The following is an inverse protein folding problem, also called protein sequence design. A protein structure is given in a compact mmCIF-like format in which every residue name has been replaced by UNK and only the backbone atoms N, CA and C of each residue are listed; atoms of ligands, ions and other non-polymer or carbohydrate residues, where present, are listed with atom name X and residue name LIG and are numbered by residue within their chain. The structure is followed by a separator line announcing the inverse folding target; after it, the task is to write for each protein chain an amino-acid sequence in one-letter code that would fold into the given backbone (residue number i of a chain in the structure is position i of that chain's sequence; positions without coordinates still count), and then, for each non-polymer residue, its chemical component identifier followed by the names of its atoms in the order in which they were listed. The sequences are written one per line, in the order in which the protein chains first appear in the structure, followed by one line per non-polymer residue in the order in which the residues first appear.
data_IF_352009569586
#
_entry.id   IF_352009569586
#
_cell.length_a   1.000
_cell.length_b   1.000
_cell.length_c   1.000
_cell.angle_alpha   90.00
_cell.angle_beta   90.00
_cell.angle_gamma   90.00
#
_symmetry.space_group_name_H-M   'P 1'
#
loop_
_entity.id
_entity.type
_entity.pdbx_description
1 polymer ?
#
# COMPACT_ATOMS: atom_id res chain seq x y z
N UNK A 1 -6.66 -1.23 11.27
CA UNK A 1 -5.79 -1.01 10.49
C UNK A 1 -5.07 -0.58 11.98
N UNK A 2 -3.78 -0.16 12.07
CA UNK A 2 -2.63 0.39 12.87
C UNK A 2 -1.98 0.94 12.63
N UNK A 3 -1.42 2.45 13.38
CA UNK A 3 -1.01 3.41 13.13
C UNK A 3 0.29 2.99 14.23
N UNK A 4 1.44 4.09 13.47
CA UNK A 4 2.53 3.92 14.19
C UNK A 4 3.26 4.97 13.68
N UNK A 5 4.00 6.02 14.46
CA UNK A 5 4.25 7.29 14.72
C UNK A 5 6.21 6.71 14.40
N UNK A 6 6.84 6.67 13.13
CA UNK A 6 8.14 6.96 12.75
C UNK A 6 8.94 7.67 13.31
N UNK A 7 9.48 7.38 14.73
CA UNK A 7 10.46 8.73 15.37
C UNK A 7 11.86 8.48 15.04
N UNK A 8 12.51 9.39 14.35
CA UNK A 8 13.95 9.51 14.71
C UNK A 8 14.41 10.07 16.14
N UNK A 9 15.20 9.34 17.02
CA UNK A 9 15.65 9.42 18.19
C UNK A 9 16.61 10.34 18.74
N UNK A 10 17.67 10.29 17.35
CA UNK A 10 19.06 10.84 17.27
C UNK A 10 18.64 12.58 16.82
N UNK A 11 17.91 12.65 16.21
CA UNK A 11 17.68 13.82 15.51
C UNK A 11 16.69 14.64 16.24
N UNK A 12 15.28 13.86 17.05
CA UNK A 12 14.44 14.17 17.37
C UNK A 12 12.82 14.76 16.72
N UNK A 13 12.93 13.30 15.77
CA UNK A 13 12.28 14.03 14.66
C UNK A 13 11.17 13.02 14.38
N UNK A 14 9.75 13.75 13.63
CA UNK A 14 9.20 12.62 12.91
C UNK A 14 9.37 12.32 11.75
N UNK A 15 9.64 11.11 11.31
CA UNK A 15 10.19 10.77 10.31
C UNK A 15 8.94 10.35 9.36
N UNK A 16 7.58 10.06 9.68
CA UNK A 16 6.67 9.48 9.31
C UNK A 16 5.69 8.45 10.09
N UNK A 17 4.85 7.87 9.35
CA UNK A 17 3.56 6.93 9.88
C UNK A 17 3.69 5.66 9.16
N UNK A 18 4.08 4.63 10.15
CA UNK A 18 3.98 2.98 9.57
C UNK A 18 2.02 2.78 9.90
N UNK A 19 1.98 2.26 8.63
CA UNK A 19 0.51 1.62 8.55
C UNK A 19 0.22 0.03 8.85
N UNK A 20 -0.43 -0.76 9.45
CA UNK A 20 -0.08 -1.81 9.34
C UNK A 20 -2.15 -2.22 9.10
N UNK A 21 -2.15 -3.49 8.09
CA UNK A 21 -3.10 -3.47 7.73
C UNK A 21 -3.92 -4.99 8.36
N UNK A 22 -4.37 -5.38 9.03
CA UNK A 22 -4.58 -6.40 10.02
C UNK A 22 -4.65 -7.79 9.05
N UNK A 23 -5.90 -6.87 7.89
CA UNK A 23 -6.49 -8.82 7.25
C UNK A 23 -5.53 -8.79 6.16
N UNK A 24 -4.88 -7.63 5.43
CA UNK A 24 -3.83 -8.39 4.30
C UNK A 24 -2.26 -8.32 5.05
N UNK A 25 -2.39 -8.27 6.59
CA UNK A 25 -0.86 -8.57 6.67
C UNK A 25 0.26 -7.78 5.67
N UNK A 26 -0.50 -6.17 5.44
CA UNK A 26 1.10 -5.42 4.34
C UNK A 26 1.00 -4.19 5.42
N UNK A 27 2.06 -3.70 4.89
CA UNK A 27 2.67 -2.75 5.86
C UNK A 27 2.48 -1.46 4.67
N UNK A 28 2.18 -0.46 4.89
CA UNK A 28 2.72 1.12 4.32
C UNK A 28 3.00 2.24 4.97
N UNK A 29 4.16 2.87 4.60
CA UNK A 29 4.91 4.02 5.30
C UNK A 29 4.50 5.24 4.62
N UNK A 30 4.20 6.57 5.07
CA UNK A 30 4.02 7.52 4.87
C UNK A 30 5.05 8.39 5.19
N UNK A 31 5.90 8.44 4.66
CA UNK A 31 6.96 9.75 4.80
C UNK A 31 6.68 11.16 5.34
N UNK A 32 6.63 12.19 5.85
CA UNK A 32 6.67 13.41 6.04
C UNK A 32 7.48 14.46 4.61
N UNK A 33 6.69 15.67 4.18
CA UNK A 33 7.18 16.04 3.05
C UNK A 33 8.30 16.70 3.56
N UNK A 34 9.05 16.84 4.54
CA UNK A 34 9.60 17.90 4.98
C UNK A 34 10.88 17.24 4.99
N UNK A 35 10.72 15.76 4.49
CA UNK A 35 12.65 15.10 4.98
C UNK A 35 13.16 15.44 3.84
N UNK A 36 14.53 15.97 4.23
CA UNK A 36 15.44 15.23 3.09
C UNK A 36 16.41 14.59 2.85
N UNK A 37 17.04 14.26 1.88
CA UNK A 37 17.89 13.08 1.80
C UNK A 37 18.44 12.50 2.62
N UNK A 38 19.04 13.32 3.49
CA UNK A 38 20.03 13.05 5.32
C UNK A 38 19.39 12.98 5.84
N UNK A 39 17.91 13.07 6.07
CA UNK A 39 17.40 12.79 7.72
C UNK A 39 16.42 11.25 6.77
N UNK A 40 15.99 10.95 5.70
CA UNK A 40 15.23 10.07 5.32
C UNK A 40 16.10 8.57 5.80
N UNK A 41 15.59 7.54 6.25
CA UNK A 41 16.22 6.50 6.13
C UNK A 41 16.69 6.29 5.11
N UNK A 42 17.59 5.24 5.04
CA UNK A 42 18.57 4.97 4.41
C UNK A 42 17.89 4.41 2.86
N UNK A 43 17.15 3.36 3.33
CA UNK A 43 16.22 2.36 2.53
C UNK A 43 14.84 3.49 1.37
N UNK A 44 15.00 4.91 1.87
CA UNK A 44 13.89 5.70 1.45
C UNK A 44 14.60 6.74 1.17
N UNK A 45 15.83 6.87 1.09
CA UNK A 45 16.51 7.99 0.38
C UNK A 45 15.83 8.27 -1.24
N UNK A 46 16.06 7.12 -1.88
CA UNK A 46 15.61 7.49 -3.32
C UNK A 46 14.01 7.97 -3.52
N UNK A 47 13.61 7.56 -2.84
CA UNK A 47 12.25 7.67 -3.00
C UNK A 47 11.85 9.62 -2.48
N UNK A 48 12.67 9.51 -1.30
CA UNK A 48 12.67 11.21 -0.88
C UNK A 48 13.25 11.87 -2.23
N UNK A 49 14.29 11.39 -2.56
CA UNK A 49 14.82 12.45 -4.05
C UNK A 49 14.12 12.56 -4.71
N UNK A 50 12.73 12.00 -4.79
CA UNK A 50 11.80 11.81 -6.15
C UNK A 50 10.85 12.28 -6.02
N UNK A 51 10.21 13.03 -4.74
CA UNK A 51 9.49 13.92 -4.21
C UNK A 51 8.20 12.72 -3.65
N UNK A 52 8.82 11.07 -3.69
CA UNK A 52 7.84 10.42 -3.21
C UNK A 52 7.75 10.26 -2.22
N UNK A 53 7.30 10.26 -1.31
CA UNK A 53 6.84 10.36 0.79
C UNK A 53 5.62 9.11 0.67
N UNK A 54 4.84 8.52 -0.09
CA UNK A 54 3.95 7.16 -0.39
C UNK A 54 4.99 5.97 0.10
N UNK A 55 5.43 5.03 0.47
CA UNK A 55 6.50 3.92 0.10
C UNK A 55 5.70 2.87 -0.21
N UNK A 56 5.82 2.43 -1.37
CA UNK A 56 5.30 0.75 -1.61
C UNK A 56 5.52 -0.24 -0.38
N UNK A 57 4.34 -1.14 -0.93
CA UNK A 57 4.12 -1.85 0.40
C UNK A 57 5.38 -3.18 0.69
N UNK A 58 6.35 -3.51 -0.91
CA UNK A 58 7.21 -4.32 -0.51
C UNK A 58 8.37 -3.42 0.24
N UNK A 59 8.90 -2.02 -0.02
CA UNK A 59 9.83 -1.70 0.57
C UNK A 59 9.27 -1.11 2.16
N UNK A 60 8.15 -0.74 2.40
CA UNK A 60 7.43 -0.92 3.81
C UNK A 60 7.84 -2.15 4.18
N UNK A 61 7.58 -3.52 3.85
CA UNK A 61 7.72 -4.44 4.44
C UNK A 61 9.29 -5.03 4.60
N UNK A 62 10.17 -4.57 3.69
CA UNK A 62 11.30 -4.40 4.38
C UNK A 62 12.04 -3.92 5.00
N UNK A 63 11.77 -2.53 5.19
CA UNK A 63 11.89 -1.82 6.48
C UNK A 63 11.30 -2.38 7.90
N UNK A 64 10.26 -3.03 7.61
CA UNK A 64 9.96 -3.78 9.07
C UNK A 64 10.52 -4.80 9.30
N UNK A 65 10.51 -5.66 8.17
CA UNK A 65 12.22 -6.82 7.85
C UNK A 65 13.38 -6.60 8.89
N UNK A 66 13.97 -5.45 8.37
CA UNK A 66 15.17 -5.07 9.13
C UNK A 66 14.99 -5.02 10.37
N UNK A 67 14.13 -4.73 11.07
CA UNK A 67 13.55 -4.48 12.84
C UNK A 67 13.24 -5.71 13.55
N UNK A 68 12.55 -6.93 12.73
CA UNK A 68 12.29 -7.91 13.62
C UNK A 68 12.89 -9.14 13.31
N UNK A 69 13.20 -9.89 14.61
CA UNK A 69 13.75 -11.23 14.58
C UNK A 69 13.43 -12.04 13.59
N UNK A 70 14.11 -12.43 12.93
CA UNK A 70 13.78 -13.97 11.75
C UNK A 70 12.81 -14.94 12.45
N UNK A 71 11.71 -15.02 11.59
CA UNK A 71 11.03 -16.26 12.08
C UNK A 71 11.93 -17.91 12.20
N UNK A 72 12.90 -18.26 11.15
CA UNK A 72 13.72 -19.09 10.62
C UNK A 72 15.32 -19.16 11.99
N UNK A 73 15.28 -17.88 12.82
CA UNK A 73 16.02 -17.85 14.05
C UNK A 73 16.30 -18.83 14.40
N UNK A 74 17.62 -19.70 15.21
CA UNK A 74 17.41 -21.29 15.33
C UNK A 74 16.89 -20.98 17.36
N UNK A 75 16.61 -19.78 17.93
CA UNK A 75 16.40 -19.86 18.92
C UNK A 75 15.06 -19.30 18.61
N UNK A 76 13.91 -19.47 17.74
CA UNK A 76 12.76 -18.29 17.87
C UNK A 76 11.66 -19.09 18.94
N UNK A 77 12.07 -20.20 19.02
CA UNK A 77 11.02 -20.96 20.21
C UNK A 77 11.26 -20.46 21.39
N UNK A 78 12.46 -20.02 21.74
CA UNK A 78 12.60 -19.59 23.21
C UNK A 78 12.58 -18.00 23.69
N UNK A 79 12.52 -17.46 21.86
CA UNK A 79 11.84 -15.93 22.72
C UNK A 79 10.69 -15.93 22.36
N UNK A 80 9.94 -17.01 21.85
CA UNK A 80 8.61 -16.80 21.30
C UNK A 80 7.94 -17.07 22.76
N UNK A 81 8.77 -18.57 23.71
CA UNK A 81 8.18 -18.73 24.94
C UNK A 81 8.12 -17.52 25.69
N UNK A 82 9.54 -16.69 26.25
CA UNK A 82 9.83 -15.99 26.93
C UNK A 82 8.56 -14.29 26.57
N UNK A 83 8.60 -14.02 25.73
CA UNK A 83 7.36 -13.22 25.20
C UNK A 83 6.03 -13.94 25.14
N UNK A 84 5.79 -14.90 25.92
CA UNK A 84 4.42 -15.63 26.27
C UNK A 84 3.43 -15.33 24.84
N UNK A 85 4.39 -15.91 23.48
CA UNK A 85 3.41 -16.07 21.88
C UNK A 85 3.44 -17.47 22.03
N UNK A 86 2.30 -17.85 21.01
CA UNK A 86 1.95 -19.26 21.12
C UNK A 86 2.43 -19.13 19.18
N UNK A 87 2.45 -18.17 18.50
CA UNK A 87 2.79 -18.16 17.11
C UNK A 87 3.98 -16.90 16.95
N UNK A 88 4.52 -17.03 15.92
CA UNK A 88 5.46 -16.30 15.36
C UNK A 88 4.28 -14.92 14.48
N UNK A 89 4.60 -13.67 15.01
CA UNK A 89 3.69 -12.70 14.74
C UNK A 89 4.72 -11.39 14.36
N UNK A 90 5.14 -11.18 13.20
CA UNK A 90 5.95 -9.77 12.90
C UNK A 90 5.85 -8.91 13.23
N UNK A 91 4.75 -8.16 13.69
CA UNK A 91 3.81 -7.11 13.58
C UNK A 91 3.92 -6.95 15.15
N UNK A 92 3.55 -8.08 16.11
CA UNK A 92 4.06 -8.02 17.64
C UNK A 92 5.52 -8.07 17.67
N UNK A 93 6.23 -8.47 16.96
CA UNK A 93 7.87 -8.74 17.29
C UNK A 93 8.28 -7.05 16.89
N UNK A 94 7.43 -6.84 16.01
CA UNK A 94 8.36 -5.21 15.64
C UNK A 94 7.68 -4.42 17.19
N UNK A 95 6.18 -4.36 17.53
CA UNK A 95 5.85 -3.76 18.65
C UNK A 95 6.91 -3.92 19.69
N UNK A 96 7.80 -5.38 20.17
CA UNK A 96 8.23 -5.58 21.48
C UNK A 96 9.77 -4.83 20.50
N UNK A 97 9.73 -4.55 19.54
CA UNK A 97 11.72 -3.66 19.92
C UNK A 97 10.98 -2.54 19.55
N UNK A 98 9.82 -2.10 19.39
CA UNK A 98 9.57 -0.57 19.57
C UNK A 98 10.21 -0.19 17.91
N UNK A 99 10.35 -1.02 17.20
CA UNK A 99 10.71 -0.60 16.02
C UNK A 99 12.31 -0.17 15.84
N UNK A 100 12.93 -0.64 16.47
CA UNK A 100 14.33 -0.29 16.97
C UNK A 100 15.24 -1.28 16.20
N UNK A 101 16.35 -0.78 15.63
CA UNK A 101 17.23 -1.77 14.85
C UNK A 101 18.87 -1.27 15.26
N UNK A 102 19.73 -1.88 14.85
CA UNK A 102 21.12 -1.76 14.89
C UNK A 102 22.15 -0.65 14.34
N UNK A 103 20.77 -0.20 12.96
CA UNK A 103 21.55 0.05 11.88
C UNK A 103 21.13 1.42 11.96
N UNK A 104 19.93 2.51 12.49
CA UNK A 104 19.98 3.34 12.86
C UNK A 104 18.71 3.68 14.06
N UNK A 105 18.68 4.59 14.59
CA UNK A 105 18.09 5.68 15.52
C UNK A 105 16.57 5.79 15.65
N UNK A 106 16.10 4.75 15.01
CA UNK A 106 14.30 4.98 14.69
C UNK A 106 13.85 4.31 15.16
N UNK A 107 12.60 4.58 15.96
CA UNK A 107 11.82 3.52 16.64
C UNK A 107 9.95 4.13 16.09
N UNK A 108 9.45 3.24 16.76
CA UNK A 108 7.89 3.58 16.65
C UNK A 108 7.33 4.05 17.79
N UNK A 109 6.12 4.33 17.78
CA UNK A 109 5.19 4.56 18.64
C UNK A 109 3.73 4.14 18.28
N UNK A 110 2.98 3.81 18.84
CA UNK A 110 1.34 3.91 19.02
C UNK A 110 0.92 4.77 18.92
N UNK A 111 0.06 5.29 17.82
CA UNK A 111 -0.90 6.17 17.18
C UNK A 111 -2.52 6.44 17.19
N UNK A 112 -3.40 6.42 17.95
CA UNK A 112 -5.02 6.29 17.61
C UNK A 112 -5.52 7.27 16.42
N UNK A 113 -4.77 8.11 16.01
CA UNK A 113 -5.21 9.72 14.94
C UNK A 113 -4.16 9.52 14.05
N UNK A 114 -4.61 9.70 12.50
CA UNK A 114 -3.70 9.85 11.34
C UNK A 114 -3.46 11.09 11.74
N UNK A 115 -2.04 11.52 11.39
CA UNK A 115 -1.75 12.88 10.63
C UNK A 115 -2.28 13.34 9.98
N UNK A 116 -2.49 14.65 10.06
CA UNK A 116 -3.22 15.44 8.55
C UNK A 116 -2.85 15.14 7.24
N UNK A 117 -1.39 15.15 7.04
CA UNK A 117 -0.59 14.61 5.86
C UNK A 117 -0.73 13.41 5.38
N UNK A 118 -1.24 12.33 5.98
CA UNK A 118 -1.88 11.35 5.87
C UNK A 118 -3.40 11.18 5.43
N UNK A 119 -3.62 11.68 5.76
CA UNK A 119 -5.32 11.64 5.73
C UNK A 119 -5.37 12.65 4.35
N UNK A 120 -5.29 13.96 4.18
CA UNK A 120 -4.86 14.07 3.13
C UNK A 120 -4.38 13.55 1.92
N UNK A 121 -3.26 12.86 1.74
CA UNK A 121 -3.01 11.53 1.01
C UNK A 121 -4.04 10.56 0.62
N UNK A 122 -4.44 10.15 1.66
CA UNK A 122 -5.50 8.93 1.50
C UNK A 122 -6.88 9.47 0.59
N UNK A 123 -6.62 11.02 0.84
CA UNK A 123 -8.23 11.26 -0.34
C UNK A 123 -7.98 10.63 -1.45
N UNK A 124 -6.71 10.46 -2.22
CA UNK A 124 -6.03 10.02 -3.32
C UNK A 124 -5.88 8.44 -3.49
N UNK A 125 -6.30 7.92 -2.74
CA UNK A 125 -6.83 6.55 -2.84
C UNK A 125 -7.46 5.75 -3.24
N UNK A 126 -7.65 4.93 -3.96
CA UNK A 126 -8.57 4.06 -4.84
C UNK A 126 -9.32 3.39 -3.58
N UNK A 127 -10.72 3.93 -3.46
CA UNK A 127 -11.90 3.01 -2.89
C UNK A 127 -12.64 1.58 -4.01
N UNK A 128 -12.22 1.75 -5.25
CA UNK A 128 -12.81 0.95 -6.29
C UNK A 128 -12.27 0.92 -7.50
N UNK A 129 -12.32 0.01 -8.35
CA UNK A 129 -11.75 0.48 -10.03
C UNK A 129 -12.58 -0.95 -10.77
N UNK A 130 -12.71 -0.91 -12.07
CA UNK A 130 -13.74 -2.08 -12.62
C UNK A 130 -12.93 -1.95 -14.11
N UNK A 131 -12.01 -3.05 -14.30
CA UNK A 131 -11.12 -3.49 -15.90
C UNK A 131 -12.41 -3.48 -16.61
N UNK A 132 -12.40 -2.70 -17.96
CA UNK A 132 -12.80 -2.25 -19.07
C UNK A 132 -12.34 -2.78 -20.52
N UNK A 133 -13.07 -2.68 -21.36
CA UNK A 133 -12.56 -3.54 -22.89
C UNK A 133 -11.12 -2.70 -22.76
N UNK A 134 -10.23 -3.34 -23.58
CA UNK A 134 -8.84 -2.39 -24.50
C UNK A 134 -8.14 -1.87 -23.32
N UNK A 135 -8.25 -2.59 -21.97
CA UNK A 135 -7.11 -2.36 -21.02
C UNK A 135 -7.57 -0.70 -20.71
N UNK A 136 -8.65 -0.45 -20.59
CA UNK A 136 -9.23 0.83 -20.09
C UNK A 136 -9.72 0.46 -18.50
N UNK A 137 -8.80 1.38 -17.64
CA UNK A 137 -9.39 0.95 -16.11
C UNK A 137 -10.49 2.58 -15.63
N UNK A 138 -11.44 2.14 -14.93
CA UNK A 138 -12.34 3.20 -14.49
C UNK A 138 -11.85 3.09 -12.51
N UNK A 139 -11.26 4.24 -12.13
CA UNK A 139 -11.00 4.17 -11.30
C UNK A 139 -11.61 5.09 -10.31
N UNK A 140 -12.03 4.76 -8.91
CA UNK A 140 -12.81 5.65 -8.03
C UNK A 140 -11.97 5.90 -7.07
N UNK A 141 -11.39 7.21 -6.64
CA UNK A 141 -10.83 7.67 -5.37
C UNK A 141 -11.91 8.24 -4.04
N UNK A 142 -10.94 8.42 -3.43
CA UNK A 142 -12.02 8.35 -1.84
C UNK A 142 -12.36 9.80 -1.32
N UNK A 143 -11.51 10.76 -2.73
CA UNK A 143 -12.67 11.89 -2.75
C UNK A 143 -13.57 12.45 -4.09
N UNK A 144 -13.70 10.69 -4.34
CA UNK A 144 -15.37 11.07 -5.25
C UNK A 144 -14.90 11.42 -6.11
N UNK A 145 -13.17 11.59 -6.65
CA UNK A 145 -13.00 11.53 -7.94
C UNK A 145 -13.05 10.30 -8.79
N UNK A 146 -13.60 10.19 -10.11
CA UNK A 146 -13.80 9.01 -10.99
C UNK A 146 -12.46 9.57 -12.63
N UNK A 147 -12.08 8.58 -12.43
CA UNK A 147 -10.98 8.51 -14.21
C UNK A 147 -11.30 7.38 -14.49
N UNK A 148 -11.29 7.69 -15.85
CA UNK A 148 -11.48 6.75 -17.20
C UNK A 148 -9.99 7.03 -17.34
N UNK A 149 -8.75 5.51 -17.61
CA UNK A 149 -7.72 5.52 -18.15
C UNK A 149 -7.17 4.16 -18.66
N UNK A 150 -6.52 4.54 -19.87
CA UNK A 150 -5.92 3.78 -20.89
C UNK A 150 -4.39 3.10 -20.11
N UNK A 151 -4.06 2.02 -19.97
CA UNK A 151 -3.05 1.30 -19.52
C UNK A 151 -1.96 1.50 -19.96
N UNK A 152 -2.12 2.26 -21.94
CA UNK A 152 -1.21 2.48 -22.36
C UNK A 152 -0.14 3.80 -22.00
N UNK A 153 -1.09 4.37 -21.19
CA UNK A 153 -0.61 5.98 -20.83
C UNK A 153 -0.03 5.22 -19.71
N UNK A 154 0.92 4.78 -19.00
CA UNK A 154 0.99 3.98 -17.87
C UNK A 154 2.67 3.05 -18.14
N UNK A 155 3.42 3.58 -19.48
CA UNK A 155 4.52 2.59 -19.99
C UNK A 155 5.53 2.32 -18.90
N UNK A 156 5.92 3.62 -18.26
CA UNK A 156 6.90 3.68 -17.45
C UNK A 156 6.89 3.46 -16.01
N UNK A 157 5.67 2.37 -16.12
CA UNK A 157 4.92 1.81 -14.78
C UNK A 157 5.47 0.40 -14.58
N UNK A 158 6.95 0.08 -13.88
CA UNK A 158 7.28 -1.62 -13.66
C UNK A 158 6.15 -2.63 -14.06
N UNK A 159 6.23 -3.91 -15.23
CA UNK A 159 5.65 -4.91 -15.07
C UNK A 159 3.92 -4.96 -15.60
N UNK A 160 3.77 -3.50 -16.26
CA UNK A 160 2.82 -2.87 -16.99
C UNK A 160 2.57 -3.71 -18.51
N UNK A 161 3.81 -3.91 -18.95
CA UNK A 161 4.02 -4.40 -20.22
C UNK A 161 3.36 -6.16 -20.46
N UNK A 162 3.30 -6.48 -19.12
CA UNK A 162 3.45 -8.28 -19.07
C UNK A 162 2.19 -8.07 -18.80
N UNK A 163 1.37 -7.18 -17.98
CA UNK A 163 -0.37 -6.77 -17.83
C UNK A 163 -0.97 -6.26 -19.67
N UNK A 164 -0.38 -5.41 -19.76
CA UNK A 164 -0.93 -5.58 -21.16
C UNK A 164 -1.26 -6.88 -22.47
N UNK A 165 0.12 -7.21 -22.10
CA UNK A 165 0.57 -8.74 -22.98
C UNK A 165 -0.90 -10.07 -22.32
N UNK A 166 -1.49 -9.74 -21.65
CA UNK A 166 -2.08 -10.72 -21.22
C UNK A 166 -3.44 -10.28 -19.94
N UNK A 167 -4.42 -10.89 -21.39
CA UNK A 167 -5.47 -10.59 -20.76
C UNK A 167 -6.36 -11.11 -19.14
N UNK A 168 -5.75 -12.36 -18.64
CA UNK A 168 -6.47 -12.58 -17.69
C UNK A 168 -5.77 -12.18 -16.68
N UNK A 169 -4.48 -11.50 -16.84
CA UNK A 169 -3.57 -10.39 -16.03
C UNK A 169 -4.23 -9.43 -15.69
N UNK A 170 -4.72 -8.75 -17.00
CA UNK A 170 -5.73 -7.12 -16.95
C UNK A 170 -6.43 -7.39 -16.09
N UNK A 171 -7.52 -9.16 -15.94
CA UNK A 171 -8.81 -8.68 -15.41
C UNK A 171 -8.84 -9.30 -13.81
N UNK A 172 -7.35 -9.62 -13.94
CA UNK A 172 -7.36 -9.80 -12.15
C UNK A 172 -7.18 -8.55 -11.82
N UNK A 173 -7.08 -7.29 -12.25
CA UNK A 173 -6.85 -5.65 -11.46
C UNK A 173 -7.51 -5.62 -10.25
N UNK A 174 -7.72 -5.39 -8.77
CA UNK A 174 -8.31 -4.60 -7.93
C UNK A 174 -7.37 -3.44 -7.51
N UNK A 175 -8.39 -2.89 -6.12
CA UNK A 175 -7.72 -2.30 -5.25
C UNK A 175 -6.76 -3.06 -4.55
N UNK A 176 -5.36 -2.48 -4.59
CA UNK A 176 -4.71 -2.92 -3.37
C UNK A 176 -4.79 -2.10 -1.61
N UNK A 177 -3.96 -2.52 -0.93
CA UNK A 177 -4.03 -2.45 0.14
C UNK A 177 -4.03 -0.89 0.72
N UNK A 178 -5.09 -0.72 1.35
CA UNK A 178 -5.32 0.17 2.03
C UNK A 178 -5.67 1.26 0.74
N UNK A 179 -6.06 0.73 -0.29
CA UNK A 179 -6.70 1.94 -1.74
C UNK A 179 -4.92 2.08 -1.95
N UNK A 180 -4.07 1.93 -1.68
CA UNK A 180 -2.82 2.95 -2.33
C UNK A 180 -2.38 2.34 -3.61
N UNK A 181 -2.46 1.31 -3.97
CA UNK A 181 -2.19 0.67 -5.23
C UNK A 181 -3.61 0.49 -5.98
N UNK A 182 -3.87 0.26 -7.70
CA UNK A 182 -4.15 -0.91 -8.62
C UNK A 182 -3.15 -1.89 -8.28
N UNK A 183 -3.76 -3.44 -8.39
CA UNK A 183 -2.59 -4.60 -8.06
C UNK A 183 -2.86 -5.71 -9.26
N UNK A 184 -2.38 -6.03 -9.88
CA UNK A 184 -2.16 -7.19 -10.44
C UNK A 184 -1.97 -8.68 -9.76
N UNK A 185 -2.24 -9.70 -9.63
CA UNK A 185 -2.00 -10.73 -9.14
C UNK A 185 -1.08 -10.53 -7.78
N UNK A 186 -1.27 -9.64 -7.45
CA UNK A 186 -0.74 -9.37 -6.19
C UNK A 186 1.01 -9.13 -6.40
N UNK A 187 0.93 -8.77 -7.14
CA UNK A 187 2.88 -8.48 -8.30
C UNK A 187 3.06 -7.18 -8.49
N UNK A 188 2.40 -7.17 -9.15
CA UNK A 188 2.44 -5.62 -9.96
C UNK A 188 1.52 -5.04 -9.54
N UNK A 189 2.07 -3.40 -8.99
CA UNK A 189 1.49 -2.23 -8.21
C UNK A 189 1.34 -0.75 -8.98
N UNK A 190 0.53 -0.59 -9.06
CA UNK A 190 0.71 1.04 -9.92
C UNK A 190 0.17 1.98 -8.75
N UNK A 191 1.08 2.59 -8.22
CA UNK A 191 0.54 3.75 -7.24
C UNK A 191 -1.06 4.05 -7.99
N UNK A 192 -1.67 4.52 -6.57
CA UNK A 192 -3.11 5.50 -6.79
C UNK A 192 -2.91 6.84 -6.78
N UNK A 193 -1.62 7.33 -6.40
CA UNK A 193 -1.68 8.43 -6.55
C UNK A 193 -0.71 8.53 -8.33
N UNK A 194 0.05 7.73 -8.58
CA UNK A 194 -0.03 7.67 -10.39
C UNK A 194 -1.19 8.00 -10.89
N UNK A 195 -2.06 6.71 -10.94
CA UNK A 195 -3.67 7.10 -11.68
C UNK A 195 -4.22 8.85 -11.54
N UNK A 196 -4.67 8.81 -10.17
CA UNK A 196 -4.93 10.30 -9.99
C UNK A 196 -4.07 11.36 -10.44
N UNK A 197 -2.71 11.51 -10.63
CA UNK A 197 -2.23 12.30 -11.66
C UNK A 197 -2.07 12.43 -13.03
N UNK A 198 -2.80 11.29 -13.56
CA UNK A 198 -2.29 11.36 -14.79
C UNK A 198 -3.88 12.41 -15.58
N UNK A 199 -3.36 13.08 -16.10
CA UNK A 199 -3.56 14.44 -17.11
C UNK A 199 -4.86 14.11 -17.99
N UNK A 200 -4.22 12.85 -18.65
CA UNK A 200 -5.02 12.64 -20.18
C UNK A 200 -6.37 11.36 -20.01
N UNK A 201 -7.48 11.94 -19.48
CA UNK A 201 -8.55 10.91 -18.96
C UNK A 201 -9.40 11.01 -20.14
N UNK A 202 -10.15 9.36 -20.14
CA UNK A 202 -10.58 9.47 -21.34
C UNK A 202 -12.37 9.85 -20.97
N UNK A 203 -12.76 10.48 -22.05
CA UNK A 203 -14.05 10.99 -21.45
C UNK A 203 -15.36 9.67 -20.68
N UNK A 204 -15.95 9.71 -19.82
CA UNK A 204 -16.56 8.66 -19.05
C UNK A 204 -17.93 8.58 -19.58
N UNK A 205 -18.75 7.72 -19.86
CA UNK A 205 -20.03 7.65 -20.43
C UNK A 205 -20.60 6.80 -19.16
N UNK A 206 -21.90 6.48 -19.91
CA UNK A 206 -23.57 6.33 -19.32
C UNK A 206 -23.10 4.52 -19.36
N UNK A 207 -22.62 4.20 -20.32
CA UNK A 207 -21.95 2.89 -20.61
C UNK A 207 -20.82 1.92 -19.76
N UNK A 208 -20.49 3.17 -19.29
CA UNK A 208 -19.01 2.77 -18.09
C UNK A 208 -19.53 2.57 -16.82
N UNK A 209 -20.23 2.89 -16.39
CA UNK A 209 -21.06 3.22 -15.12
C UNK A 209 -22.41 1.56 -15.49
N UNK A 210 -22.88 1.56 -16.48
CA UNK A 210 -23.29 0.22 -16.76
C UNK A 210 -22.38 -0.97 -16.37
N UNK A 211 -21.24 -1.05 -17.09
CA UNK A 211 -20.48 -2.11 -17.42
C UNK A 211 -20.07 -2.30 -15.74
N UNK A 212 -19.65 -1.35 -15.19
CA UNK A 212 -19.08 -1.53 -13.45
C UNK A 212 -20.39 -1.84 -12.90
N UNK A 213 -21.75 -1.52 -12.94
CA UNK A 213 -22.41 -2.17 -11.86
C UNK A 213 -23.00 -3.52 -12.63
N UNK A 214 -22.82 -3.81 -13.75
CA UNK A 214 -23.28 -5.41 -14.24
C UNK A 214 -22.21 -5.99 -13.64
N UNK A 215 -20.62 -5.66 -13.36
CA UNK A 215 -19.77 -6.61 -13.26
C UNK A 215 -19.99 -7.03 -11.20
N UNK A 216 -20.59 -5.72 -10.69
CA UNK A 216 -20.47 -5.71 -9.09
C UNK A 216 -21.89 -6.44 -8.73
N UNK A 217 -22.99 -6.45 -9.54
CA UNK A 217 -24.09 -7.35 -9.39
C UNK A 217 -23.97 -8.93 -9.50
N UNK A 218 -22.64 -9.44 -10.60
CA UNK A 218 -21.83 -10.69 -10.45
C UNK A 218 -21.76 -11.02 -9.48
N UNK A 219 -20.65 -10.56 -8.96
CA UNK A 219 -20.06 -10.66 -7.45
C UNK A 219 -21.03 -10.85 -6.07
N UNK A 220 -21.73 -9.91 -6.05
CA UNK A 220 -22.97 -10.18 -5.01
C UNK A 220 -23.82 -11.26 -5.50
N UNK A 221 -24.33 -12.04 -6.69
CA UNK A 221 -24.88 -13.22 -6.92
C UNK A 221 -24.19 -14.57 -6.41
N UNK A 222 -22.42 -14.28 -6.64
CA UNK A 222 -21.98 -15.38 -6.85
C UNK A 222 -22.52 -15.77 -4.65
N UNK A 223 -21.76 -14.69 -3.97
CA UNK A 223 -22.17 -14.42 -2.49
C UNK A 223 -23.21 -15.39 -2.03
N UNK A 224 -24.47 -14.87 -2.50
CA UNK A 224 -25.40 -15.70 -2.19
C UNK A 224 -26.01 -16.74 -2.56
N UNK A 225 -25.56 -16.94 -3.53
CA UNK A 225 -25.42 -19.12 -4.37
C UNK A 225 -24.55 -19.74 -3.13
N UNK A 226 -23.63 -19.16 -2.74
CA UNK A 226 -22.71 -19.87 -1.79
C UNK A 226 -23.42 -20.00 -0.50
N UNK A 227 -23.94 -18.72 0.33
CA UNK A 227 -24.82 -19.10 1.16
C UNK A 227 -26.33 -19.82 1.29
N UNK A 228 -26.94 -20.30 0.19
CA UNK A 228 -27.81 -21.15 0.20
C UNK A 228 -27.21 -22.68 0.23
#
# INVERSE_FOLDING_TARGET
MKAYEIWDDENQLSIGVLQYFDKEQRYIIELQENLDEWIAPLLFTNYVKRGIYTIPRQESYLWVKERVIPSGRQNIDDILRNHKMAVYDEMRMLELARGKCSQDSMSIKRIDTLPSFVVERQKKNLVDCCMCDHHVVLCFFADHVVKKLALEQLIDVSGIDKVMRNQALFESGMVGTGGYCLTFNDSIDIPAKFLYDVKNEMPIESKDFETYVQKNIWDTTQVCDALS
#
